data_IF_060841947989
#
_entry.id   IF_060841947989
#
_cell.length_a   1.000
_cell.length_b   1.000
_cell.length_c   1.000
_cell.angle_alpha   90.00
_cell.angle_beta   90.00
_cell.angle_gamma   90.00
#
_symmetry.space_group_name_H-M   'P 1'
#
loop_
_entity.id
_entity.type
_entity.pdbx_description
1 polymer ?
#
# COMPACT_ATOMS: atom_id res chain seq x y z
N UNK A 1 13.78 10.78 -22.89
CA UNK A 1 14.96 10.54 -22.84
C UNK A 1 14.45 9.09 -23.73
N UNK A 2 14.43 8.33 -22.13
CA UNK A 2 15.08 6.92 -22.29
C UNK A 2 13.76 6.31 -23.09
N UNK A 3 12.25 6.45 -22.99
CA UNK A 3 11.17 6.14 -23.68
C UNK A 3 11.62 5.85 -25.33
N UNK A 4 12.32 6.84 -25.95
CA UNK A 4 12.42 7.45 -27.07
C UNK A 4 13.38 6.41 -27.75
N UNK A 5 14.65 6.30 -26.90
CA UNK A 5 15.83 5.06 -27.01
C UNK A 5 15.37 4.27 -26.71
N UNK A 6 14.27 3.23 -26.33
CA UNK A 6 13.83 2.07 -26.35
C UNK A 6 12.98 1.58 -27.23
N UNK A 7 12.64 2.52 -28.43
CA UNK A 7 12.16 2.31 -29.18
C UNK A 7 12.55 2.16 -30.56
N UNK A 8 13.83 2.51 -30.52
CA UNK A 8 14.88 2.27 -31.69
C UNK A 8 15.38 0.95 -31.87
N UNK A 9 14.87 0.05 -31.07
CA UNK A 9 15.36 -1.52 -31.45
C UNK A 9 16.74 -1.80 -31.40
N UNK A 10 17.51 -1.87 -30.85
CA UNK A 10 19.08 -1.84 -30.13
C UNK A 10 19.02 -2.57 -29.20
N UNK A 11 19.66 -4.08 -29.46
CA UNK A 11 19.81 -5.48 -28.60
C UNK A 11 20.87 -5.01 -27.32
N UNK A 12 21.63 -4.29 -27.28
CA UNK A 12 22.47 -3.75 -26.17
C UNK A 12 22.20 -3.33 -25.08
N UNK A 13 23.08 -2.96 -24.02
CA UNK A 13 23.01 -2.73 -23.32
C UNK A 13 23.32 -0.73 -23.49
N UNK A 14 22.54 0.06 -23.17
CA UNK A 14 22.09 1.04 -23.55
C UNK A 14 22.82 2.42 -22.36
N UNK A 15 23.90 3.14 -22.61
CA UNK A 15 25.08 4.08 -21.41
C UNK A 15 24.02 5.37 -21.69
N UNK A 16 24.47 6.77 -21.18
CA UNK A 16 24.65 7.99 -21.33
C UNK A 16 25.13 8.65 -20.98
N UNK A 17 26.39 8.87 -21.09
CA UNK A 17 27.56 9.55 -20.70
C UNK A 17 28.86 8.44 -19.99
N UNK A 18 28.56 7.20 -20.49
CA UNK A 18 29.17 5.92 -20.29
C UNK A 18 28.64 5.21 -19.11
N UNK A 19 27.47 6.13 -18.58
CA UNK A 19 26.73 5.34 -17.02
C UNK A 19 25.44 4.50 -17.95
N UNK A 20 25.37 2.88 -17.58
CA UNK A 20 24.16 2.68 -17.77
C UNK A 20 23.02 3.23 -16.81
N UNK A 21 21.53 3.33 -17.50
CA UNK A 21 20.78 3.85 -16.80
C UNK A 21 19.48 3.13 -16.83
N UNK A 22 18.87 2.88 -15.92
CA UNK A 22 17.36 2.31 -15.86
C UNK A 22 16.25 3.00 -16.67
N UNK A 23 15.53 1.52 -16.74
CA UNK A 23 14.33 1.96 -18.36
C UNK A 23 13.28 1.17 -17.44
N UNK A 24 12.06 2.05 -17.28
CA UNK A 24 11.01 1.52 -16.94
C UNK A 24 9.76 2.21 -17.03
N UNK A 25 8.44 1.74 -16.91
CA UNK A 25 7.50 2.61 -17.07
C UNK A 25 6.65 2.34 -15.96
N UNK A 26 5.70 3.42 -15.88
CA UNK A 26 5.33 3.36 -14.26
C UNK A 26 3.39 4.26 -14.77
N UNK A 27 2.70 3.88 -13.85
CA UNK A 27 1.40 4.63 -14.06
C UNK A 27 0.51 4.26 -13.04
N UNK A 28 -0.35 5.52 -12.49
CA UNK A 28 -0.85 5.46 -11.47
C UNK A 28 -2.63 5.58 -11.70
N UNK A 29 -3.33 5.00 -11.25
CA UNK A 29 -4.76 6.16 -11.04
C UNK A 29 -5.39 6.02 -9.62
N UNK A 30 -5.80 7.20 -9.53
CA UNK A 30 -6.87 7.45 -7.72
C UNK A 30 -7.96 7.79 -8.46
N UNK A 31 -9.11 7.58 -7.60
CA UNK A 31 -10.45 7.50 -7.81
C UNK A 31 -10.47 7.90 -5.98
N UNK A 32 -11.57 9.16 -5.93
CA UNK A 32 -11.61 9.52 -4.53
C UNK A 32 -13.14 10.28 -4.87
N UNK A 33 -14.11 9.74 -3.74
CA UNK A 33 -15.24 10.12 -3.87
C UNK A 33 -15.49 10.41 -2.61
N UNK A 34 -16.37 11.76 -2.68
CA UNK A 34 -16.58 12.12 -1.30
C UNK A 34 -18.11 12.60 -1.09
N UNK A 35 -18.77 12.02 -0.37
CA UNK A 35 -20.55 12.44 0.11
C UNK A 35 -21.15 12.49 1.21
N UNK A 36 -21.77 13.85 1.27
CA UNK A 36 -22.50 13.96 2.36
C UNK A 36 -23.43 13.25 2.72
N UNK A 37 -23.63 12.89 3.65
CA UNK A 37 -25.08 11.82 4.12
C UNK A 37 -25.56 12.63 4.65
N UNK A 38 -25.81 12.66 5.87
CA UNK A 38 -26.67 13.54 6.43
C UNK A 38 -26.34 14.43 7.57
N UNK A 39 -26.39 15.57 7.86
CA UNK A 39 -25.83 16.56 8.73
C UNK A 39 -24.70 17.07 8.43
N UNK A 40 -23.58 16.79 9.00
CA UNK A 40 -22.68 17.37 9.24
C UNK A 40 -21.74 15.83 8.71
N UNK A 41 -22.28 14.67 8.61
CA UNK A 41 -21.61 13.47 8.46
C UNK A 41 -21.18 13.33 7.26
N UNK A 42 -19.93 12.00 6.78
CA UNK A 42 -19.38 12.20 5.06
C UNK A 42 -18.80 10.71 5.08
N UNK A 43 -19.36 10.11 3.70
CA UNK A 43 -18.42 9.58 3.40
C UNK A 43 -17.53 9.57 2.59
N UNK A 44 -16.26 9.17 2.82
CA UNK A 44 -15.27 9.23 1.99
C UNK A 44 -14.40 7.80 1.40
N UNK A 45 -14.28 8.22 0.26
CA UNK A 45 -14.07 6.87 -0.40
C UNK A 45 -12.68 6.89 -1.45
N UNK A 46 -11.79 6.08 -1.03
CA UNK A 46 -10.63 6.00 -2.38
C UNK A 46 -10.26 4.82 -3.07
N UNK A 47 -10.06 4.57 -4.08
CA UNK A 47 -9.80 3.52 -4.51
C UNK A 47 -8.25 4.06 -5.80
N UNK A 48 -7.16 3.12 -5.28
CA UNK A 48 -5.94 3.39 -5.81
C UNK A 48 -5.40 1.58 -6.83
N UNK A 49 -4.72 2.37 -7.94
CA UNK A 49 -4.19 1.38 -8.58
C UNK A 49 -3.24 1.49 -9.54
N UNK A 50 -2.31 1.10 -9.22
CA UNK A 50 -0.93 1.36 -9.98
C UNK A 50 0.18 0.13 -10.48
N UNK A 51 0.52 0.55 -11.64
CA UNK A 51 1.81 -0.77 -12.18
C UNK A 51 2.99 -0.15 -12.70
N UNK A 52 4.02 -0.96 -12.58
CA UNK A 52 5.33 -0.50 -13.39
C UNK A 52 5.55 -1.44 -14.04
N UNK A 53 7.15 -1.06 -14.75
CA UNK A 53 7.18 -2.37 -15.37
C UNK A 53 8.78 -1.76 -16.13
N UNK A 54 9.63 -2.89 -15.75
CA UNK A 54 11.10 -2.54 -16.17
C UNK A 54 11.49 -3.42 -17.22
N UNK A 55 12.23 -2.88 -17.78
CA UNK A 55 12.65 -3.09 -19.88
C UNK A 55 13.91 -2.96 -19.91
N UNK A 56 14.37 -3.14 -21.27
CA UNK A 56 15.73 -2.91 -21.61
C UNK A 56 16.63 -3.31 -20.97
N UNK A 57 17.41 -2.35 -20.26
CA UNK A 57 18.66 -2.27 -19.26
C UNK A 57 18.14 -2.80 -18.15
N UNK A 58 16.66 -2.65 -17.52
CA UNK A 58 16.54 -2.96 -16.20
C UNK A 58 16.00 -4.49 -16.12
N UNK A 59 16.15 -5.05 -15.69
CA UNK A 59 15.15 -6.01 -14.95
C UNK A 59 13.81 -5.83 -13.95
N UNK A 60 14.13 -4.65 -13.05
CA UNK A 60 13.95 -4.68 -12.06
C UNK A 60 13.70 -2.86 -12.08
N UNK A 61 12.71 -2.65 -11.48
CA UNK A 61 12.32 -0.83 -11.15
C UNK A 61 13.76 -0.64 -10.22
N UNK A 62 14.09 0.63 -10.28
CA UNK A 62 15.36 1.35 -9.28
C UNK A 62 14.08 1.37 -7.83
N UNK A 63 14.36 0.68 -6.92
CA UNK A 63 13.67 1.27 -5.05
C UNK A 63 12.70 2.19 -5.38
N UNK A 64 13.29 3.26 -5.48
CA UNK A 64 12.75 4.22 -5.12
C UNK A 64 11.04 4.75 -5.81
N UNK A 65 11.49 3.45 -6.95
CA UNK A 65 9.74 3.79 -7.64
C UNK A 65 8.93 2.57 -7.74
N UNK A 66 9.86 1.41 -7.34
CA UNK A 66 8.82 0.79 -6.63
C UNK A 66 7.69 1.23 -5.91
N UNK A 67 6.67 0.42 -5.71
CA UNK A 67 5.27 0.39 -5.50
C UNK A 67 5.45 -0.30 -3.26
N UNK A 68 5.21 0.42 -2.44
CA UNK A 68 4.76 0.38 -1.03
C UNK A 68 3.18 0.63 -0.06
N UNK A 69 3.24 -0.15 0.31
CA UNK A 69 1.43 0.00 1.35
C UNK A 69 1.82 -0.17 2.57
N UNK A 70 0.47 0.08 3.23
CA UNK A 70 0.87 0.65 5.26
C UNK A 70 0.77 1.98 5.27
N UNK A 71 1.28 2.60 6.98
CA UNK A 71 0.95 4.10 7.12
C UNK A 71 -0.52 4.87 7.00
N UNK A 72 -0.33 5.79 7.51
CA UNK A 72 -1.17 6.81 7.63
C UNK A 72 -2.09 7.22 6.53
N UNK A 73 -1.25 7.32 5.28
CA UNK A 73 -2.40 7.22 3.87
C UNK A 73 -2.92 6.19 2.98
N UNK A 74 -1.89 5.15 3.75
CA UNK A 74 -2.64 3.75 2.88
C UNK A 74 -2.96 2.88 3.94
N UNK A 75 -3.05 1.49 4.31
CA UNK A 75 -3.46 0.74 4.98
C UNK A 75 -3.14 0.83 6.34
N UNK A 76 -3.79 1.54 7.29
CA UNK A 76 -3.46 2.49 8.74
C UNK A 76 -3.65 1.12 9.81
N UNK A 77 -3.98 0.08 9.25
CA UNK A 77 -3.26 -1.00 11.08
C UNK A 77 -1.97 -1.47 10.35
N UNK A 78 -1.59 -1.43 9.41
CA UNK A 78 -0.08 -1.61 9.41
C UNK A 78 0.78 -0.36 8.63
N UNK A 79 2.39 -0.56 9.52
CA UNK A 79 3.19 -0.19 9.56
C UNK A 79 3.80 0.16 8.25
N UNK A 80 4.25 1.28 7.23
CA UNK A 80 5.11 1.21 6.14
C UNK A 80 5.63 0.39 5.70
N UNK A 81 5.74 -0.67 4.24
CA UNK A 81 6.82 -0.87 4.02
C UNK A 81 6.53 -2.70 4.55
N UNK A 82 5.55 -2.87 5.58
CA UNK A 82 5.83 -4.31 6.55
C UNK A 82 4.60 -5.45 5.51
N UNK A 83 3.72 -4.89 4.26
CA UNK A 83 2.91 -5.99 3.45
C UNK A 83 3.88 -6.11 2.04
N UNK A 84 3.33 -7.69 2.27
CA UNK A 84 3.49 -7.83 0.60
C UNK A 84 4.89 -8.32 0.69
N UNK A 85 5.35 -8.39 -0.98
CA UNK A 85 4.69 -8.22 -2.27
C UNK A 85 3.39 -9.56 -2.06
N UNK A 86 2.57 -9.78 -2.37
CA UNK A 86 1.43 -11.14 -2.72
C UNK A 86 1.29 -11.77 -1.23
N UNK A 87 1.79 -12.83 -0.93
CA UNK A 87 1.80 -13.85 0.42
C UNK A 87 3.43 -13.62 0.62
N UNK A 88 4.18 -13.11 0.09
CA UNK A 88 5.72 -13.23 0.60
C UNK A 88 5.46 -12.55 2.08
N UNK A 89 6.16 -13.41 2.99
CA UNK A 89 6.49 -13.06 4.39
C UNK A 89 8.14 -13.21 4.61
N UNK A 90 8.95 -12.16 4.72
CA UNK A 90 10.08 -12.00 5.03
C UNK A 90 10.60 -12.96 6.24
N UNK A 91 11.47 -13.47 6.02
CA UNK A 91 11.77 -14.13 7.64
C UNK A 91 11.88 -13.45 8.96
N UNK A 92 11.86 -13.92 9.85
CA UNK A 92 11.59 -13.39 10.60
C UNK A 92 12.51 -13.09 11.79
N UNK A 93 14.17 -13.30 11.54
CA UNK A 93 15.43 -13.49 12.01
C UNK A 93 15.95 -12.28 11.51
N UNK A 94 15.44 -11.63 10.45
CA UNK A 94 15.91 -10.37 10.40
C UNK A 94 15.18 -9.17 10.07
N UNK A 95 15.82 -8.55 11.42
CA UNK A 95 15.01 -7.37 11.50
C UNK A 95 15.44 -6.24 10.09
N UNK A 96 15.83 -6.30 9.72
CA UNK A 96 15.66 -5.38 8.49
C UNK A 96 15.15 -5.68 7.45
N UNK A 97 14.45 -6.80 7.30
CA UNK A 97 13.30 -7.47 6.02
C UNK A 97 12.33 -6.88 6.00
N UNK A 98 11.52 -6.07 7.44
CA UNK A 98 10.37 -5.58 7.18
C UNK A 98 10.33 -3.99 6.19
N UNK A 99 11.45 -3.25 5.89
CA UNK A 99 11.41 -2.17 5.54
C UNK A 99 11.58 -1.88 3.97
N UNK A 100 11.65 -3.35 3.34
CA UNK A 100 11.98 -3.45 2.22
C UNK A 100 10.86 -4.28 1.35
N UNK A 101 9.42 -3.93 1.76
CA UNK A 101 8.66 -4.44 1.05
C UNK A 101 7.93 -3.65 0.22
N UNK A 102 8.26 -4.12 -1.41
CA UNK A 102 8.03 -3.10 -2.60
C UNK A 102 7.56 -3.84 -3.70
N UNK A 103 6.74 -3.55 -4.64
CA UNK A 103 6.18 -4.70 -5.65
C UNK A 103 5.99 -3.69 -7.06
N UNK A 104 5.54 -4.45 -7.78
CA UNK A 104 5.40 -3.75 -9.24
C UNK A 104 3.92 -3.37 -9.91
N UNK A 105 2.75 -3.88 -9.25
CA UNK A 105 1.67 -3.70 -8.94
C UNK A 105 1.25 -3.55 -7.18
N UNK A 106 0.47 -2.53 -7.32
CA UNK A 106 -0.53 -1.76 -6.49
C UNK A 106 -1.77 -1.82 -6.49
N UNK A 107 -2.33 -1.96 -5.22
CA UNK A 107 -4.55 -2.04 -4.95
C UNK A 107 -4.33 -1.87 -4.02
N UNK A 108 -5.27 -0.44 -3.95
CA UNK A 108 -5.60 -0.34 -2.42
C UNK A 108 -6.97 0.63 -2.80
N UNK A 109 -7.99 0.29 -1.52
CA UNK A 109 -9.23 0.68 -1.35
C UNK A 109 -9.38 1.57 -0.01
N UNK A 110 -10.04 2.41 0.37
CA UNK A 110 -9.91 3.01 1.76
C UNK A 110 -11.84 3.68 1.61
N UNK A 111 -12.33 3.38 2.96
CA UNK A 111 -13.72 3.55 3.06
C UNK A 111 -13.63 4.30 4.21
N UNK A 112 -14.18 5.90 4.42
CA UNK A 112 -14.25 6.56 6.11
C UNK A 112 -15.12 6.86 5.96
N UNK A 113 -16.65 6.49 6.94
CA UNK A 113 -17.19 7.31 7.63
C UNK A 113 -17.17 8.78 8.43
N UNK A 114 -17.05 9.71 8.51
CA UNK A 114 -16.75 10.87 9.07
C UNK A 114 -18.29 11.56 9.65
N UNK A 115 -17.78 11.75 10.89
CA UNK A 115 -19.55 12.32 11.73
C UNK A 115 -18.60 13.06 12.89
N UNK A 116 -20.08 14.60 12.89
CA UNK A 116 -19.20 15.18 13.71
C UNK A 116 -19.52 14.69 15.15
N UNK A 117 -18.54 15.48 15.78
CA UNK A 117 -18.51 15.02 17.28
C UNK A 117 -18.95 16.32 18.09
N UNK A 118 -17.93 17.82 18.18
CA UNK A 118 -18.32 19.53 18.52
C UNK A 118 -17.16 19.84 17.76
N UNK A 119 -17.75 21.22 17.62
CA UNK A 119 -17.17 22.13 17.66
C UNK A 119 -16.43 21.57 15.83
N UNK A 120 -15.02 21.82 15.45
CA UNK A 120 -13.96 21.03 14.93
C UNK A 120 -13.53 19.69 14.94
N UNK A 121 -14.09 19.62 15.63
CA UNK A 121 -13.75 17.88 16.13
C UNK A 121 -14.86 16.58 15.23
N UNK A 122 -13.85 15.95 14.66
CA UNK A 122 -14.82 14.97 14.17
C UNK A 122 -14.12 13.53 14.14
N UNK A 123 -15.23 12.68 14.19
CA UNK A 123 -14.75 10.96 14.57
C UNK A 123 -14.83 10.58 13.25
N UNK A 124 -14.11 9.34 13.14
CA UNK A 124 -14.11 8.75 11.99
C UNK A 124 -13.79 7.16 12.24
N UNK A 125 -14.24 6.19 11.62
CA UNK A 125 -14.37 5.15 11.43
C UNK A 125 -13.88 4.58 9.90
N UNK A 126 -13.36 3.65 9.90
CA UNK A 126 -12.64 3.18 8.45
C UNK A 126 -12.58 1.58 8.14
N UNK A 127 -12.19 1.57 7.12
CA UNK A 127 -12.27 0.04 6.68
C UNK A 127 -11.02 0.30 5.30
N UNK A 128 -9.63 -0.23 5.42
CA UNK A 128 -8.65 -0.09 4.52
C UNK A 128 -8.37 -1.41 3.92
N UNK A 129 -7.99 -2.03 2.26
CA UNK A 129 -8.12 -2.87 1.65
C UNK A 129 -6.95 -2.88 0.56
N UNK A 130 -6.11 -3.98 0.85
CA UNK A 130 -5.18 -3.24 -0.26
C UNK A 130 -3.80 -4.28 -0.74
N UNK A 131 -2.83 -4.63 -1.26
CA UNK A 131 -1.23 -4.76 -1.08
C UNK A 131 -0.85 -4.58 -2.43
N UNK A 132 0.15 -4.86 -2.79
CA UNK A 132 0.92 -4.86 -3.44
C UNK A 132 2.07 -6.42 -4.01
N UNK A 133 2.31 -6.00 -5.47
CA UNK A 133 2.44 -7.71 -6.16
C UNK A 133 3.64 -7.21 -6.85
N UNK A 134 4.23 -8.57 -7.18
CA UNK A 134 5.54 -8.35 -8.00
C UNK A 134 4.59 -8.79 -9.73
N UNK A 135 4.87 -8.18 -10.80
CA UNK A 135 4.52 -8.98 -12.32
C UNK A 135 5.14 -10.20 -12.60
N UNK A 136 6.97 -9.97 -12.15
CA UNK A 136 7.69 -11.36 -12.61
C UNK A 136 7.89 -12.30 -11.02
N UNK A 137 8.16 -13.61 -11.45
CA UNK A 137 8.01 -14.23 -10.36
C UNK A 137 9.77 -14.03 -9.85
N UNK A 138 10.04 -14.18 -8.53
CA UNK A 138 10.84 -13.52 -7.82
C UNK A 138 11.39 -14.79 -7.21
N UNK A 139 12.38 -16.10 -7.10
CA UNK A 139 12.15 -17.22 -6.35
C UNK A 139 13.19 -16.27 -5.14
N UNK A 140 13.67 -15.39 -4.62
CA UNK A 140 13.47 -14.36 -3.18
C UNK A 140 12.25 -14.60 -2.15
N UNK A 141 11.47 -13.84 -3.21
CA UNK A 141 10.01 -13.32 -2.72
C UNK A 141 9.10 -14.52 -3.28
N UNK A 142 8.68 -15.80 -2.86
CA UNK A 142 8.11 -16.65 -3.15
C UNK A 142 6.41 -16.20 -2.41
N UNK A 143 5.63 -16.43 -3.79
CA UNK A 143 4.09 -16.37 -2.87
C UNK A 143 3.99 -14.64 -3.27
N UNK A 144 5.15 -13.77 -4.43
CA UNK A 144 5.03 -12.27 -4.30
C UNK A 144 4.47 -12.00 -5.78
N UNK A 145 4.21 -13.07 -6.42
CA UNK A 145 3.70 -12.82 -7.98
C UNK A 145 2.26 -12.11 -7.80
N UNK A 146 1.30 -11.43 -8.74
CA UNK A 146 0.28 -11.67 -8.62
C UNK A 146 0.06 -13.07 -9.82
N UNK A 147 -1.23 -13.74 -8.81
CA UNK A 147 -1.93 -14.27 -9.38
C UNK A 147 -3.64 -14.25 -9.15
N UNK A 148 -4.53 -14.61 -10.22
CA UNK A 148 -5.85 -14.37 -10.02
C UNK A 148 -6.54 -15.71 -9.07
N UNK A 149 -5.61 -16.91 -8.90
CA UNK A 149 -6.12 -17.69 -7.86
C UNK A 149 -5.66 -16.83 -6.43
N UNK A 150 -4.65 -16.41 -5.98
CA UNK A 150 -4.38 -15.88 -4.72
C UNK A 150 -4.91 -14.34 -4.71
N UNK A 151 -5.07 -13.35 -5.60
CA UNK A 151 -5.56 -12.65 -5.55
C UNK A 151 -6.55 -11.97 -4.06
N UNK A 152 -7.57 -12.78 -4.21
CA UNK A 152 -8.13 -12.15 -2.98
C UNK A 152 -8.12 -12.37 -1.55
N UNK A 153 -6.87 -13.53 -1.36
CA UNK A 153 -6.34 -13.88 -0.25
C UNK A 153 -5.30 -13.14 0.22
N UNK A 154 -4.76 -12.72 -1.20
CA UNK A 154 -3.50 -11.77 -0.89
C UNK A 154 -3.69 -10.17 -0.05
N UNK A 155 -5.18 -9.74 -0.33
CA UNK A 155 -5.05 -8.57 0.18
C UNK A 155 -5.00 -8.36 1.58
N UNK A 156 -4.73 -7.65 1.93
CA UNK A 156 -4.43 -7.60 3.59
C UNK A 156 -5.69 -6.23 3.88
N UNK A 157 -6.62 -6.35 5.32
CA UNK A 157 -7.70 -5.66 5.34
C UNK A 157 -7.33 -4.86 6.92
N UNK A 158 -7.90 -3.75 7.00
CA UNK A 158 -7.45 -3.05 8.42
C UNK A 158 -8.92 -2.03 8.59
N UNK A 159 -9.11 -2.04 9.90
CA UNK A 159 -10.52 -1.04 10.36
C UNK A 159 -10.00 -0.16 11.12
N UNK A 160 -10.67 0.42 11.55
CA UNK A 160 -10.33 1.30 12.88
C UNK A 160 -10.98 2.88 13.37
N UNK A 161 -10.65 3.49 14.11
CA UNK A 161 -10.99 4.42 14.95
C UNK A 161 -10.25 5.74 14.10
N UNK A 162 -10.73 6.93 14.37
CA UNK A 162 -9.81 8.11 14.36
C UNK A 162 -10.79 9.31 14.24
N UNK A 163 -9.58 10.38 15.03
CA UNK A 163 -9.97 12.02 14.96
C UNK A 163 -9.37 12.47 14.49
N UNK A 164 -10.19 13.61 14.02
CA UNK A 164 -9.73 15.09 12.84
C UNK A 164 -10.27 16.33 13.31
N UNK A 165 -9.32 16.61 13.51
CA UNK A 165 -9.51 18.33 14.40
C UNK A 165 -9.15 19.07 13.16
N UNK A 166 -10.23 19.92 12.37
CA UNK A 166 -10.02 21.03 11.62
C UNK A 166 -9.49 22.41 12.15
N UNK A 167 -8.17 22.31 11.82
CA UNK A 167 -7.51 24.35 12.03
C UNK A 167 -7.39 24.90 10.76
N UNK A 168 -9.28 25.29 9.84
CA UNK A 168 -9.08 26.09 8.58
C UNK A 168 -8.01 25.87 7.73
N UNK A 169 -7.04 25.60 7.59
CA UNK A 169 -6.23 25.29 6.31
C UNK A 169 -5.66 23.79 6.45
N UNK A 170 -5.65 23.15 7.99
CA UNK A 170 -4.73 22.04 8.23
C UNK A 170 -6.05 20.96 9.09
N UNK A 171 -5.92 19.51 8.96
CA UNK A 171 -6.33 18.69 8.91
C UNK A 171 -5.70 17.72 10.20
N UNK A 172 -5.41 18.03 11.53
CA UNK A 172 -4.61 17.08 12.68
C UNK A 172 -5.84 16.15 12.29
N UNK A 173 -4.42 14.87 12.33
CA UNK A 173 -5.47 13.26 12.31
C UNK A 173 -4.71 12.48 13.31
N UNK A 174 -5.32 11.96 14.00
CA UNK A 174 -5.08 10.75 14.94
C UNK A 174 -5.73 9.37 14.84
N UNK A 175 -5.26 8.37 14.03
CA UNK A 175 -5.60 7.07 13.34
C UNK A 175 -5.27 5.77 14.65
N UNK A 176 -6.36 5.22 15.09
CA UNK A 176 -5.88 3.51 16.06
C UNK A 176 -6.27 2.59 14.83
N UNK A 177 -5.61 1.92 14.11
CA UNK A 177 -5.66 1.19 12.99
C UNK A 177 -5.91 -0.59 13.85
N UNK A 178 -6.40 -1.58 13.43
CA UNK A 178 -6.74 -2.40 13.76
C UNK A 178 -6.37 -3.41 12.63
N UNK A 179 -5.60 -4.84 12.85
CA UNK A 179 -5.26 -5.31 11.21
C UNK A 179 -6.16 -6.37 11.74
N UNK A 180 -6.94 -6.99 10.41
CA UNK A 180 -8.20 -7.94 10.30
C UNK A 180 -7.81 -9.19 9.96
N UNK A 181 -7.00 -9.22 8.21
CA UNK A 181 -6.27 -10.04 7.64
C UNK A 181 -5.10 -9.29 6.92
N UNK A 182 -4.53 -10.22 7.11
CA UNK A 182 -2.46 -10.59 6.78
C UNK A 182 -2.64 -11.28 5.38
N UNK A 183 -2.00 -11.04 4.09
CA UNK A 183 -1.88 -11.86 3.01
C UNK A 183 -1.00 -12.96 2.87
N UNK A 184 -0.47 -13.34 4.11
CA UNK A 184 0.53 -14.82 4.60
C UNK A 184 -0.57 -15.46 5.91
N UNK A 185 -0.79 -16.72 5.97
CA UNK A 185 -0.67 -17.57 6.96
C UNK A 185 -0.44 -17.16 8.10
N UNK A 186 -0.72 -17.42 9.51
CA UNK A 186 -0.21 -17.19 10.34
C UNK A 186 -0.29 -18.41 11.11
N UNK A 187 0.97 -18.99 10.97
CA UNK A 187 1.28 -20.43 11.72
C UNK A 187 0.64 -21.03 13.08
N UNK A 188 -0.02 -20.17 13.62
CA UNK A 188 -0.57 -20.64 15.28
C UNK A 188 -2.07 -20.67 14.89
N UNK A 189 -2.83 -20.28 13.81
CA UNK A 189 -4.00 -20.13 13.72
C UNK A 189 -4.71 -20.49 11.70
N UNK A 190 -5.67 -21.12 11.93
CA UNK A 190 -6.28 -21.75 10.85
C UNK A 190 -7.32 -20.95 10.74
N UNK A 191 -6.45 -19.74 9.71
CA UNK A 191 -7.05 -19.26 8.90
C UNK A 191 -6.26 -18.00 8.90
N UNK A 192 -6.76 -17.07 7.26
CA UNK A 192 -5.85 -15.60 7.49
C UNK A 192 -6.05 -14.33 8.31
N UNK A 193 -6.70 -14.72 9.19
CA UNK A 193 -7.05 -13.25 10.47
C UNK A 193 -6.03 -13.27 11.50
N UNK A 194 -5.33 -12.06 11.54
CA UNK A 194 -4.34 -11.79 12.70
C UNK A 194 -4.94 -11.63 14.28
N UNK A 195 -5.89 -11.80 14.56
CA UNK A 195 -6.00 -11.54 15.74
C UNK A 195 -5.34 -12.47 16.83
N UNK A 196 -4.21 -12.78 16.20
CA UNK A 196 -3.78 -13.86 17.53
C UNK A 196 -3.24 -12.75 18.86
N UNK A 197 -2.85 -11.83 18.71
CA UNK A 197 -2.86 -10.58 19.65
C UNK A 197 -3.48 -9.55 19.22
N UNK A 198 -4.45 -9.41 20.05
CA UNK A 198 -5.15 -7.85 19.86
C UNK A 198 -3.87 -6.43 19.64
N UNK A 199 -2.92 -6.54 21.01
CA UNK A 199 -2.20 -5.60 20.82
C UNK A 199 -0.95 -5.35 19.54
N UNK A 200 -1.04 -6.86 18.94
CA UNK A 200 -0.07 -6.61 17.77
C UNK A 200 -0.53 -6.35 16.41
N UNK A 201 -2.24 -6.72 16.36
CA UNK A 201 -2.95 -6.01 15.59
C UNK A 201 -2.84 -4.05 15.40
N UNK A 202 -2.17 -3.26 16.39
CA UNK A 202 -2.60 -2.36 16.60
C UNK A 202 -2.05 -1.59 15.54
N UNK A 203 -1.80 -0.41 15.45
CA UNK A 203 -1.22 0.55 14.21
C UNK A 203 -1.81 2.03 14.73
N UNK A 204 -1.09 2.67 15.52
CA UNK A 204 -1.55 4.06 15.68
C UNK A 204 -0.55 5.00 14.93
N UNK A 205 -0.76 5.58 14.26
CA UNK A 205 -0.60 7.11 13.35
C UNK A 205 -0.75 8.47 13.41
N UNK A 206 -0.39 9.34 13.83
CA UNK A 206 -0.46 10.62 13.43
C UNK A 206 -0.10 10.79 12.29
N UNK A 207 -1.03 11.96 11.54
CA UNK A 207 -0.93 12.85 10.45
C UNK A 207 -1.47 14.27 9.80
N UNK A 208 -1.16 14.89 9.06
CA UNK A 208 -1.39 16.24 9.21
C UNK A 208 -2.31 16.07 7.49
N UNK A 209 -3.26 16.32 7.24
CA UNK A 209 -3.46 16.40 6.39
C UNK A 209 -4.99 17.46 5.76
N UNK A 210 -5.25 16.97 4.54
CA UNK A 210 -6.66 18.13 4.13
C UNK A 210 -8.04 17.08 4.40
#
# INVERSE_FOLDING_TARGET
LAGVMGLLGDKGEKHLFGNQFSQFVKGSTELKYYRRLWGDNWLASRFLVGAGHAYGNSKVMPYSEQFYIGGANSIRAFTIRTLGPGSYRPPQDNPNAYFDQTGDFKLEANIEFRFKIIGDLHGAIFMDAGNIWLLKEDPQRPGGKLTLKSFGKDIALGTGFGLRYDISYIVLRADLGIGLHTPYPNPDKKGYYNLSSFKNSLGFHLAIGY
#
